data_IF_917269486582
#
_entry.id   IF_917269486582
#
_cell.length_a   1.000
_cell.length_b   1.000
_cell.length_c   1.000
_cell.angle_alpha   90.00
_cell.angle_beta   90.00
_cell.angle_gamma   90.00
#
_symmetry.space_group_name_H-M   'P 1'
#
loop_
_entity.id
_entity.type
_entity.pdbx_description
1 polymer ?
#
# COMPACT_ATOMS: atom_id res chain seq x y z
N UNK A 1 11.19 -15.88 -5.75
CA UNK A 1 10.35 -15.18 -5.48
C UNK A 1 8.76 -16.03 -4.68
N UNK A 2 8.28 -15.17 -3.89
CA UNK A 2 7.30 -16.16 -3.41
C UNK A 2 6.03 -16.41 -4.16
N UNK A 3 5.67 -16.04 -5.44
CA UNK A 3 4.69 -16.46 -6.15
C UNK A 3 5.14 -17.14 -7.54
N UNK A 4 7.10 -17.37 -7.67
CA UNK A 4 7.39 -17.90 -8.92
C UNK A 4 6.80 -17.14 -10.15
N UNK A 5 5.88 -15.97 -10.16
CA UNK A 5 5.94 -15.34 -11.13
C UNK A 5 6.51 -14.00 -11.47
N UNK A 6 7.27 -13.54 -12.17
CA UNK A 6 8.03 -12.19 -12.79
C UNK A 6 6.51 -11.12 -13.19
N UNK A 7 6.94 -10.26 -12.00
CA UNK A 7 6.11 -8.93 -12.63
C UNK A 7 6.40 -8.10 -13.47
N UNK A 8 5.73 -7.56 -14.51
CA UNK A 8 6.01 -6.80 -15.37
C UNK A 8 4.86 -5.78 -15.78
N UNK A 9 3.42 -6.10 -15.50
CA UNK A 9 2.36 -5.53 -16.10
C UNK A 9 1.33 -5.58 -14.55
N UNK A 10 0.17 -5.21 -15.24
CA UNK A 10 -0.89 -5.40 -13.76
C UNK A 10 -1.52 -6.80 -13.75
N UNK A 11 -0.90 -7.62 -15.17
CA UNK A 11 -1.97 -9.21 -15.37
C UNK A 11 -1.28 -9.78 -14.70
N UNK A 12 0.30 -9.84 -14.92
CA UNK A 12 1.25 -10.57 -13.95
C UNK A 12 0.97 -10.46 -12.21
N UNK A 13 0.93 -9.13 -11.88
CA UNK A 13 0.42 -8.81 -10.69
C UNK A 13 -0.41 -9.70 -10.00
N UNK A 14 -1.62 -9.36 -10.69
CA UNK A 14 -2.89 -10.07 -10.59
C UNK A 14 -2.46 -11.74 -10.05
N UNK A 15 -2.22 -12.32 -11.28
CA UNK A 15 -1.76 -13.97 -11.36
C UNK A 15 -0.78 -14.02 -10.01
N UNK A 16 -0.05 -13.22 -9.60
CA UNK A 16 1.18 -13.42 -8.79
C UNK A 16 0.32 -13.49 -7.18
N UNK A 17 -0.36 -12.30 -6.88
CA UNK A 17 -1.08 -12.75 -5.82
C UNK A 17 -2.30 -13.92 -5.72
N UNK A 18 -2.84 -14.10 -6.35
CA UNK A 18 -3.59 -15.31 -6.55
C UNK A 18 -2.74 -16.94 -6.12
N UNK A 19 -1.42 -16.57 -6.94
CA UNK A 19 -0.83 -17.86 -6.91
C UNK A 19 -0.23 -18.10 -5.37
N UNK A 20 -0.23 -16.76 -4.63
CA UNK A 20 0.05 -16.48 -3.01
C UNK A 20 -1.17 -17.08 -2.14
N UNK A 21 -2.55 -16.64 -2.71
CA UNK A 21 -3.67 -17.13 -2.00
C UNK A 21 -3.31 -18.83 -1.88
N UNK A 22 -3.59 -18.97 -3.43
CA UNK A 22 -3.51 -21.09 -3.78
C UNK A 22 -2.47 -21.20 -2.83
N UNK A 23 -1.16 -20.73 -2.24
CA UNK A 23 -0.24 -21.31 -1.49
C UNK A 23 -0.99 -21.09 -0.65
N UNK A 24 -2.39 -20.75 0.60
CA UNK A 24 -2.58 -20.99 1.83
C UNK A 24 -3.04 -19.58 2.58
N UNK A 25 -2.26 -18.29 1.65
CA UNK A 25 -2.56 -17.07 2.63
C UNK A 25 -4.67 -16.58 2.09
N UNK A 26 -4.81 -16.02 3.15
CA UNK A 26 -5.87 -15.65 3.40
C UNK A 26 -5.97 -14.29 2.26
N UNK A 27 -4.90 -13.68 2.66
CA UNK A 27 -5.25 -12.13 1.94
C UNK A 27 -4.04 -11.99 2.06
N UNK A 28 -3.58 -11.25 0.79
CA UNK A 28 -2.10 -11.07 0.32
C UNK A 28 -2.35 -9.47 -0.37
N UNK A 29 -1.81 -8.41 -0.10
CA UNK A 29 -1.47 -7.06 -0.59
C UNK A 29 -0.07 -6.54 -1.27
N UNK A 30 -0.10 -6.46 -2.11
CA UNK A 30 1.30 -5.68 -2.98
C UNK A 30 1.70 -4.03 -2.39
N UNK A 31 2.03 -3.74 -1.42
CA UNK A 31 2.49 -2.59 -0.97
C UNK A 31 2.39 -1.39 -1.48
N UNK A 32 3.38 -1.69 -2.83
CA UNK A 32 4.17 -0.65 -3.58
C UNK A 32 4.44 -1.89 -5.14
N UNK A 33 3.69 -1.06 -6.25
CA UNK A 33 4.07 -1.94 -7.66
C UNK A 33 4.93 -0.49 -8.45
N UNK A 34 5.68 -0.76 -8.64
CA UNK A 34 6.06 0.06 -9.96
C UNK A 34 5.82 -0.58 -11.70
N UNK A 35 5.17 0.05 -12.30
CA UNK A 35 4.98 -0.57 -13.64
C UNK A 35 5.68 0.78 -14.89
N UNK A 36 6.23 0.10 -16.01
CA UNK A 36 6.41 1.21 -17.12
C UNK A 36 5.39 1.52 -17.67
N UNK A 37 5.38 2.48 -17.99
CA UNK A 37 4.67 4.11 -18.60
C UNK A 37 3.58 4.53 -17.25
N UNK A 38 4.17 4.12 -15.68
CA UNK A 38 3.29 4.59 -14.75
C UNK A 38 3.88 5.10 -14.17
N UNK A 39 5.30 5.71 -14.09
CA UNK A 39 6.18 6.23 -13.33
C UNK A 39 5.58 7.37 -11.98
N UNK A 40 4.48 8.15 -12.55
CA UNK A 40 4.02 8.83 -11.76
C UNK A 40 2.88 8.08 -10.62
N UNK A 41 3.27 6.85 -10.89
CA UNK A 41 2.04 6.43 -9.91
C UNK A 41 2.94 5.32 -9.00
N UNK A 42 1.97 4.46 -8.42
CA UNK A 42 2.39 3.68 -7.27
C UNK A 42 1.12 2.96 -7.49
N UNK A 43 1.14 1.44 -7.85
CA UNK A 43 0.11 0.63 -7.57
C UNK A 43 -0.05 -0.11 -6.36
N UNK A 44 -0.98 -0.01 -5.82
CA UNK A 44 -1.22 -1.43 -4.90
C UNK A 44 -2.26 -2.18 -5.16
N UNK A 45 -1.87 -3.56 -5.15
CA UNK A 45 -2.65 -4.68 -5.62
C UNK A 45 -3.60 -5.75 -4.23
N UNK A 46 -4.38 -6.03 -3.99
CA UNK A 46 -4.64 -6.60 -2.89
C UNK A 46 -5.77 -7.85 -3.26
N UNK A 47 -6.27 -8.68 -2.73
CA UNK A 47 -6.92 -10.32 -3.17
C UNK A 47 -6.53 -10.54 -1.62
N UNK A 48 -7.97 -10.37 -1.20
CA UNK A 48 -8.48 -12.06 -0.40
C UNK A 48 -9.23 -13.16 -0.61
N UNK A 49 -9.06 -14.39 -0.18
CA UNK A 49 -9.45 -15.51 -0.37
C UNK A 49 -11.05 -15.85 -0.56
N UNK A 50 -11.96 -14.57 -0.11
CA UNK A 50 -13.16 -14.82 -0.30
C UNK A 50 -13.43 -13.78 -1.69
N UNK A 51 -12.76 -13.83 -2.45
CA UNK A 51 -12.75 -12.77 -3.54
C UNK A 51 -12.95 -13.70 -5.01
N UNK A 52 -13.87 -13.87 -5.99
CA UNK A 52 -13.91 -14.69 -7.27
C UNK A 52 -13.05 -14.61 -7.81
N UNK A 53 -12.68 -15.74 -8.73
CA UNK A 53 -11.25 -15.33 -9.07
C UNK A 53 -11.45 -14.16 -10.85
N UNK A 54 -10.75 -13.53 -10.52
CA UNK A 54 -10.52 -12.39 -11.34
C UNK A 54 -11.08 -10.71 -10.97
N UNK A 55 -11.15 -11.01 -9.74
CA UNK A 55 -11.54 -9.79 -8.87
C UNK A 55 -10.42 -9.67 -7.76
N UNK A 56 -10.21 -8.09 -7.64
CA UNK A 56 -9.05 -7.69 -7.33
C UNK A 56 -9.35 -6.44 -6.43
N UNK A 57 -8.55 -5.93 -5.70
CA UNK A 57 -8.30 -4.39 -5.11
C UNK A 57 -7.26 -4.17 -6.04
N UNK A 58 -7.75 -2.63 -6.36
CA UNK A 58 -6.69 -1.77 -7.33
C UNK A 58 -6.62 -0.47 -6.67
N UNK A 59 -5.79 -0.06 -5.93
CA UNK A 59 -5.28 1.46 -5.89
C UNK A 59 -4.15 2.09 -7.12
N UNK A 60 -4.18 3.45 -7.06
CA UNK A 60 -3.55 4.11 -7.78
C UNK A 60 -3.06 5.24 -7.04
N UNK A 61 -1.71 5.13 -6.67
CA UNK A 61 -1.23 6.33 -5.71
C UNK A 61 -0.43 7.23 -6.40
N UNK A 62 -0.48 8.63 -6.15
CA UNK A 62 0.70 9.26 -6.73
C UNK A 62 2.13 9.05 -6.06
N UNK A 63 3.10 8.75 -7.11
CA UNK A 63 3.97 8.61 -6.44
C UNK A 63 4.74 10.21 -5.74
N UNK A 64 5.38 9.70 -4.71
CA UNK A 64 6.27 10.71 -3.98
C UNK A 64 7.30 10.27 -4.30
N UNK A 65 7.92 11.92 -4.45
CA UNK A 65 9.95 11.64 -4.54
C UNK A 65 10.36 11.27 -3.48
N UNK A 66 11.36 10.91 -3.74
CA UNK A 66 12.64 11.01 -2.50
C UNK A 66 12.56 9.41 -1.85
N UNK A 67 13.65 8.87 -0.82
CA UNK A 67 13.66 7.58 -0.49
C UNK A 67 13.19 7.59 1.17
N UNK A 68 12.39 6.54 1.91
CA UNK A 68 11.88 6.49 2.63
C UNK A 68 12.37 5.31 3.28
N UNK A 69 12.29 5.30 4.75
CA UNK A 69 12.50 4.25 6.05
C UNK A 69 11.69 3.71 6.58
N UNK A 70 11.17 2.66 6.61
CA UNK A 70 10.11 2.50 7.51
C UNK A 70 8.76 2.69 7.29
N UNK A 71 8.52 2.79 5.81
CA UNK A 71 7.09 2.83 4.79
C UNK A 71 6.81 1.37 5.40
N UNK A 72 7.27 -0.03 4.93
CA UNK A 72 6.90 -1.45 4.85
C UNK A 72 6.01 -1.55 6.53
N UNK A 73 7.24 -1.12 7.45
CA UNK A 73 6.37 -1.68 9.00
C UNK A 73 5.33 -0.42 8.94
N UNK A 74 5.27 0.74 8.95
CA UNK A 74 4.12 1.39 8.87
C UNK A 74 2.80 1.14 8.33
N UNK A 75 3.20 0.85 6.69
CA UNK A 75 2.02 0.15 6.05
C UNK A 75 1.36 -1.31 7.19
N UNK A 76 2.22 -2.36 7.80
CA UNK A 76 2.25 -3.03 8.10
C UNK A 76 1.39 -2.78 9.09
N UNK A 77 1.63 -2.03 10.31
CA UNK A 77 1.04 -1.74 10.92
C UNK A 77 -0.64 -1.09 10.85
N UNK A 78 -0.61 -0.02 10.04
CA UNK A 78 -2.10 0.67 9.73
C UNK A 78 -2.83 -0.63 8.69
N UNK A 79 -2.48 -1.66 8.26
CA UNK A 79 -3.10 -2.48 7.17
C UNK A 79 -3.37 -3.33 8.56
N UNK A 80 -2.66 -3.46 9.43
CA UNK A 80 -3.00 -4.73 10.75
C UNK A 80 -4.49 -3.54 11.33
N UNK A 81 -4.23 -2.86 11.75
CA UNK A 81 -5.36 -1.33 12.60
C UNK A 81 -6.62 -1.79 11.78
N UNK A 82 -6.78 -1.45 10.72
CA UNK A 82 -7.39 -0.80 9.90
C UNK A 82 -8.60 -2.24 9.14
N UNK A 83 -7.74 -3.88 9.31
CA UNK A 83 -7.99 -4.67 9.04
C UNK A 83 -8.99 -5.24 10.26
N UNK A 84 -9.05 -5.11 11.88
CA UNK A 84 -9.51 -5.03 12.96
C UNK A 84 -10.80 -3.99 13.08
N UNK A 85 -10.73 -3.42 12.27
CA UNK A 85 -12.04 -2.20 12.36
C UNK A 85 -12.68 -2.55 11.22
N UNK A 86 -12.34 -3.22 9.81
CA UNK A 86 -13.36 -3.03 9.14
C UNK A 86 -12.23 -4.74 8.07
N UNK A 87 -13.33 -5.71 8.98
CA UNK A 87 -11.92 -6.94 8.42
C UNK A 87 -12.96 -7.73 7.47
N UNK A 88 -13.93 -7.09 6.61
CA UNK A 88 -15.08 -7.67 5.46
C UNK A 88 -15.01 -6.35 4.81
N UNK A 89 -14.55 -5.24 4.66
CA UNK A 89 -14.08 -4.05 4.12
C UNK A 89 -12.95 -3.70 3.81
N UNK A 90 -12.65 -4.34 2.70
CA UNK A 90 -10.74 -4.21 2.05
C UNK A 90 -10.54 -3.17 0.83
N UNK A 91 -11.76 -2.60 0.63
CA UNK A 91 -11.86 -1.44 0.15
C UNK A 91 -11.42 -0.16 1.12
N UNK A 92 -12.52 -0.33 2.43
CA UNK A 92 -12.41 0.92 3.09
C UNK A 92 -10.63 1.02 3.84
N UNK A 93 -10.13 -0.38 4.26
CA UNK A 93 -9.37 -0.30 5.10
C UNK A 93 -7.84 0.00 4.48
N UNK A 94 -7.75 -0.71 2.82
CA UNK A 94 -6.85 -0.35 1.96
C UNK A 94 -6.75 1.33 1.49
N UNK A 95 -8.32 2.12 1.41
CA UNK A 95 -8.11 3.46 1.47
C UNK A 95 -7.59 3.98 2.52
N UNK A 96 -8.36 3.55 3.46
CA UNK A 96 -7.73 4.48 4.95
C UNK A 96 -5.90 4.06 5.35
N UNK A 97 -5.30 3.10 5.01
CA UNK A 97 -4.07 2.82 5.44
C UNK A 97 -3.55 3.50 4.25
N UNK A 98 -3.79 3.81 3.12
CA UNK A 98 -2.52 4.45 1.66
C UNK A 98 -3.13 5.91 2.25
N UNK A 99 -3.99 6.58 2.05
CA UNK A 99 -4.56 7.86 2.86
C UNK A 99 -3.30 8.17 4.28
N UNK A 100 -3.53 7.17 5.20
CA UNK A 100 -2.09 7.47 6.23
C UNK A 100 -1.12 7.50 5.63
N UNK A 101 -0.23 6.58 5.01
CA UNK A 101 1.13 6.75 3.95
C UNK A 101 1.50 8.05 3.44
N UNK A 102 -0.02 8.01 2.71
CA UNK A 102 0.64 8.93 1.97
C UNK A 102 0.68 10.20 2.72
N UNK A 103 -0.21 10.95 3.64
CA UNK A 103 -0.05 12.04 4.39
C UNK A 103 1.18 12.14 5.23
N UNK A 104 1.91 10.75 5.27
CA UNK A 104 3.27 10.26 6.70
C UNK A 104 4.14 10.53 5.48
N UNK A 105 4.05 10.14 4.05
CA UNK A 105 4.99 10.55 3.39
C UNK A 105 5.23 12.25 2.89
N UNK A 106 4.04 12.87 2.42
CA UNK A 106 3.86 14.29 2.17
C UNK A 106 4.53 14.84 3.33
N UNK A 107 4.24 14.55 4.53
CA UNK A 107 4.94 15.26 5.66
C UNK A 107 6.62 15.14 6.03
N UNK A 108 6.75 14.00 5.59
CA UNK A 108 8.46 13.53 5.70
C UNK A 108 9.14 14.27 4.46
N UNK A 109 7.96 14.46 3.74
CA UNK A 109 9.19 15.33 2.35
C UNK A 109 9.37 16.53 2.44
N UNK A 110 8.44 17.29 3.60
CA UNK A 110 8.04 18.43 3.98
C UNK A 110 9.36 19.20 5.09
N UNK A 111 8.94 18.11 5.70
CA UNK A 111 9.74 18.08 7.25
C UNK A 111 10.94 17.55 8.08
N UNK A 112 10.97 16.93 6.70
CA UNK A 112 11.76 15.16 7.38
C UNK A 112 13.72 15.83 7.18
N UNK A 113 14.29 14.76 8.01
CA UNK A 113 15.79 15.46 8.06
C UNK A 113 16.56 14.46 7.29
N UNK A 114 16.86 14.23 5.92
CA UNK A 114 17.53 13.30 5.35
C UNK A 114 19.22 12.85 6.13
N UNK A 115 18.92 11.76 6.05
CA UNK A 115 20.34 10.67 6.78
C UNK A 115 20.88 9.83 5.80
N UNK A 116 22.12 10.15 5.50
CA UNK A 116 22.53 8.38 4.41
C UNK A 116 21.69 8.26 3.41
N UNK A 117 21.46 9.35 2.78
CA UNK A 117 20.64 9.10 1.41
C UNK A 117 18.77 8.61 1.89
N UNK A 118 18.47 8.60 2.96
CA UNK A 118 16.70 8.19 2.76
C UNK A 118 16.54 9.23 4.15
N UNK A 119 15.39 9.38 4.18
CA UNK A 119 14.65 10.11 4.87
C UNK A 119 13.74 9.42 6.24
N UNK A 120 13.93 9.86 7.57
CA UNK A 120 13.00 8.74 8.33
C UNK A 120 11.91 9.51 8.56
N UNK A 121 10.64 8.74 8.65
CA UNK A 121 9.73 9.30 8.69
C UNK A 121 8.85 10.00 10.04
N UNK A 122 8.18 11.04 9.84
CA UNK A 122 7.76 12.21 10.30
C UNK A 122 6.64 11.63 11.47
N UNK A 123 6.54 10.44 12.08
CA UNK A 123 5.60 9.94 12.72
C UNK A 123 4.88 10.63 13.59
N UNK A 124 5.36 11.12 14.80
CA UNK A 124 4.72 12.32 15.69
C UNK A 124 4.52 13.08 14.95
N UNK A 125 4.91 13.80 14.11
CA UNK A 125 4.55 14.76 13.19
C UNK A 125 2.63 14.74 12.60
N UNK A 126 2.73 13.18 12.45
CA UNK A 126 1.63 12.65 11.34
C UNK A 126 0.74 12.29 12.53
N UNK A 127 0.54 12.16 13.58
CA UNK A 127 -0.01 11.35 14.45
C UNK A 127 -1.80 11.53 14.25
N UNK A 128 -1.97 12.55 13.70
CA UNK A 128 -3.89 13.10 13.20
C UNK A 128 -4.19 12.23 12.43
N UNK A 129 -3.32 12.44 10.98
CA UNK A 129 -3.25 11.52 9.65
C UNK A 129 -3.42 10.14 9.89
N UNK A 130 -2.13 9.75 11.00
CA UNK A 130 -3.09 7.86 11.64
C UNK A 130 -4.19 7.47 11.85
N UNK A 131 -4.22 8.62 13.09
CA UNK A 131 -5.37 8.02 13.40
C UNK A 131 -6.90 8.64 13.10
N UNK A 132 -6.94 9.50 11.88
CA UNK A 132 -8.31 9.73 11.32
C UNK A 132 -7.38 10.23 10.05
N UNK A 133 -7.40 9.31 9.04
CA UNK A 133 -7.05 9.60 7.47
C UNK A 133 -8.10 10.35 6.89
N UNK A 134 -7.64 11.42 5.66
CA UNK A 134 -8.67 11.84 4.81
C UNK A 134 -8.24 11.12 3.79
N UNK A 135 -9.56 10.34 3.34
CA UNK A 135 -9.22 9.39 2.02
C UNK A 135 -9.62 10.34 0.97
N UNK A 136 -9.13 10.77 0.01
CA UNK A 136 -9.60 11.60 -1.18
C UNK A 136 -9.93 10.45 -2.30
N UNK A 137 -11.17 10.35 -2.34
CA UNK A 137 -11.99 9.45 -3.43
C UNK A 137 -11.14 9.78 -4.64
N UNK A 138 -10.92 8.47 -5.28
CA UNK A 138 -10.11 8.01 -6.71
C UNK A 138 -11.71 8.33 -7.68
N UNK A 139 -11.60 9.20 -8.09
CA UNK A 139 -12.38 9.16 -8.97
C UNK A 139 -12.41 7.83 -9.74
#
# INVERSE_FOLDING_TARGET
WLSDIKISDLDSAYKAVRAIINKGAQNVVITSLHLPGREAYVDVIAVSQGLREGEYYHLSLPRQKGKYSGCGDLCTGLLLVWFHHYPNDFKTLLEKTFASIQAVIRRTRIQGIERCNWTELELIASKKEIESPTVIESA
#
